data_IF_562374304594
#
_entry.id   IF_562374304594
#
_cell.length_a   1.000
_cell.length_b   1.000
_cell.length_c   1.000
_cell.angle_alpha   90.00
_cell.angle_beta   90.00
_cell.angle_gamma   90.00
#
_symmetry.space_group_name_H-M   'P 1'
#
loop_
_entity.id
_entity.type
_entity.pdbx_description
1 polymer ?
#
# COMPACT_ATOMS: atom_id res chain seq x y z
N UNK A 1 11.62 15.63 -44.82
CA UNK A 1 10.98 14.45 -44.62
C UNK A 1 11.80 14.05 -43.24
N UNK A 2 10.63 14.21 -42.21
CA UNK A 2 11.70 13.74 -41.11
C UNK A 2 11.44 12.02 -40.56
N UNK A 3 12.02 11.37 -40.95
CA UNK A 3 13.36 10.05 -41.15
C UNK A 3 12.10 10.02 -40.22
N UNK A 4 11.52 8.73 -40.02
CA UNK A 4 10.92 7.75 -39.14
C UNK A 4 12.40 7.33 -37.67
N UNK A 5 11.94 7.32 -36.23
CA UNK A 5 12.71 6.46 -35.58
C UNK A 5 13.10 4.90 -35.67
N UNK A 6 13.90 4.42 -36.09
CA UNK A 6 14.51 3.30 -37.00
C UNK A 6 14.12 1.93 -36.12
N UNK A 7 13.81 1.15 -36.23
CA UNK A 7 13.99 -0.61 -35.27
C UNK A 7 15.39 -0.71 -35.24
N UNK A 8 15.46 -1.40 -33.82
CA UNK A 8 17.23 -1.96 -33.52
C UNK A 8 17.57 -2.91 -34.07
N UNK A 9 18.72 -3.29 -34.73
CA UNK A 9 18.70 -4.17 -35.45
C UNK A 9 19.30 -5.56 -35.66
N UNK A 10 19.30 -5.63 -34.56
CA UNK A 10 19.67 -7.10 -33.16
C UNK A 10 17.93 -8.14 -33.36
N UNK A 11 17.37 -7.51 -34.06
CA UNK A 11 15.81 -8.40 -34.28
C UNK A 11 15.56 -8.42 -35.85
N UNK A 12 14.65 -9.71 -36.26
CA UNK A 12 14.16 -9.49 -38.00
C UNK A 12 12.97 -9.69 -37.52
N UNK A 13 11.98 -9.83 -38.51
CA UNK A 13 10.12 -9.94 -38.61
C UNK A 13 9.89 -11.63 -38.29
N UNK A 14 11.03 -12.34 -38.43
CA UNK A 14 11.05 -13.53 -37.87
C UNK A 14 10.97 -14.36 -36.39
N UNK A 15 11.45 -13.58 -35.73
CA UNK A 15 11.92 -13.68 -34.45
C UNK A 15 10.75 -13.59 -33.55
N UNK A 16 10.39 -11.63 -34.08
CA UNK A 16 9.25 -11.31 -33.75
C UNK A 16 7.77 -11.95 -33.72
N UNK A 17 7.94 -12.42 -35.14
CA UNK A 17 6.50 -13.60 -35.36
C UNK A 17 6.67 -14.81 -33.93
N UNK A 18 7.98 -15.42 -34.16
CA UNK A 18 8.06 -16.46 -32.99
C UNK A 18 7.84 -16.12 -31.47
N UNK A 19 8.26 -14.84 -31.31
CA UNK A 19 7.93 -14.32 -29.72
C UNK A 19 6.67 -13.79 -29.79
N UNK A 20 5.91 -13.67 -30.83
CA UNK A 20 4.41 -13.28 -30.78
C UNK A 20 3.60 -14.64 -30.67
N UNK A 21 3.92 -15.99 -31.27
CA UNK A 21 3.56 -16.96 -31.01
C UNK A 21 4.06 -17.67 -29.51
N UNK A 22 4.60 -17.47 -28.78
CA UNK A 22 5.30 -18.16 -27.62
C UNK A 22 4.42 -17.26 -26.39
N UNK A 23 4.60 -15.92 -26.16
CA UNK A 23 3.97 -14.96 -25.37
C UNK A 23 2.65 -15.59 -25.52
N UNK A 24 2.16 -15.56 -23.47
CA UNK A 24 0.76 -15.62 -23.15
C UNK A 24 -0.08 -14.12 -23.34
N UNK A 25 0.72 -12.93 -23.59
CA UNK A 25 -0.42 -11.47 -23.57
C UNK A 25 -0.43 -11.64 -25.06
N UNK A 26 -1.92 -11.41 -25.13
CA UNK A 26 -2.23 -11.04 -26.18
C UNK A 26 -1.86 -9.47 -26.59
N UNK A 27 -2.22 -8.63 -25.72
CA UNK A 27 -1.52 -7.22 -26.11
C UNK A 27 -0.23 -6.99 -26.68
N UNK A 28 0.83 -8.04 -25.87
CA UNK A 28 2.05 -8.13 -26.68
C UNK A 28 2.27 -8.59 -27.71
N UNK A 29 1.55 -10.02 -27.81
CA UNK A 29 1.77 -10.42 -29.28
C UNK A 29 1.54 -9.86 -30.89
N UNK A 30 0.46 -8.90 -30.35
CA UNK A 30 -0.43 -7.57 -31.72
C UNK A 30 0.83 -6.68 -31.78
N UNK A 31 1.47 -6.33 -30.52
CA UNK A 31 2.34 -5.43 -30.74
C UNK A 31 3.68 -6.15 -31.45
N UNK A 32 3.78 -7.39 -31.17
CA UNK A 32 5.14 -7.89 -31.98
C UNK A 32 4.86 -8.21 -33.31
N UNK A 33 3.79 -8.44 -33.54
CA UNK A 33 3.00 -8.60 -35.03
C UNK A 33 3.03 -7.33 -35.65
N UNK A 34 2.82 -6.09 -35.33
CA UNK A 34 2.90 -5.24 -36.02
C UNK A 34 4.24 -4.15 -36.27
N UNK A 35 5.11 -5.06 -35.40
CA UNK A 35 6.77 -4.67 -35.16
C UNK A 35 7.26 -5.15 -36.59
N UNK A 36 7.39 -6.53 -36.63
CA UNK A 36 7.65 -7.74 -37.71
C UNK A 36 7.17 -6.85 -38.96
N UNK A 37 6.01 -6.50 -39.03
CA UNK A 37 5.93 -5.74 -40.22
C UNK A 37 6.81 -4.77 -40.82
N UNK A 38 7.52 -3.80 -39.90
CA UNK A 38 8.25 -3.00 -39.94
C UNK A 38 9.21 -3.26 -40.16
N UNK A 39 9.83 -5.14 -39.82
CA UNK A 39 10.84 -5.39 -40.20
C UNK A 39 10.69 -5.95 -41.63
N UNK A 40 9.93 -6.49 -42.07
CA UNK A 40 9.91 -6.32 -43.12
C UNK A 40 9.46 -5.75 -44.29
N UNK A 41 9.82 -4.27 -44.03
CA UNK A 41 9.86 -3.20 -44.72
C UNK A 41 8.52 -2.46 -45.14
N UNK A 42 7.34 -2.96 -44.83
CA UNK A 42 5.87 -2.68 -44.73
C UNK A 42 5.84 -1.05 -44.06
N UNK A 43 4.94 -0.43 -44.41
CA UNK A 43 4.52 0.81 -44.02
C UNK A 43 4.28 0.83 -42.53
N UNK A 44 5.01 2.13 -41.94
CA UNK A 44 4.20 1.94 -40.22
C UNK A 44 2.74 2.03 -40.57
N UNK A 45 1.90 2.49 -41.56
CA UNK A 45 0.51 2.72 -41.65
C UNK A 45 -0.25 1.15 -41.67
N UNK A 46 0.76 0.55 -42.46
CA UNK A 46 0.61 -1.23 -42.35
C UNK A 46 0.58 -1.83 -40.87
N UNK A 47 1.55 -1.62 -40.31
CA UNK A 47 1.99 -1.63 -38.59
C UNK A 47 0.79 -1.39 -38.53
N UNK A 48 0.39 0.18 -38.08
CA UNK A 48 -1.20 0.47 -37.40
C UNK A 48 -2.40 -0.60 -37.51
N UNK A 49 -2.43 -0.56 -38.63
CA UNK A 49 -3.68 -1.59 -38.83
C UNK A 49 -3.62 -2.67 -38.21
N UNK A 50 -2.37 -3.41 -38.47
CA UNK A 50 -2.35 -4.67 -37.85
C UNK A 50 -2.68 -4.66 -36.41
N UNK A 51 -1.97 -3.50 -35.96
CA UNK A 51 -2.12 -2.97 -34.47
C UNK A 51 -3.60 -2.87 -33.80
N UNK A 52 -4.28 -2.15 -34.87
CA UNK A 52 -5.06 -1.62 -34.41
C UNK A 52 -5.44 -0.20 -33.72
N UNK A 53 -4.40 0.55 -34.14
CA UNK A 53 -3.79 1.52 -33.38
C UNK A 53 -3.45 2.97 -34.32
N UNK A 54 -3.27 4.04 -33.70
CA UNK A 54 -2.84 4.84 -34.60
C UNK A 54 -0.86 5.11 -34.76
N UNK A 55 -0.52 6.18 -35.98
CA UNK A 55 0.84 5.59 -36.47
C UNK A 55 1.62 6.43 -34.98
N UNK A 56 0.97 7.38 -33.90
CA UNK A 56 1.90 7.47 -32.91
C UNK A 56 1.98 6.64 -31.80
N UNK A 57 0.93 5.74 -31.71
CA UNK A 57 1.08 4.63 -30.94
C UNK A 57 2.28 3.66 -31.43
N UNK A 58 2.29 3.19 -32.86
CA UNK A 58 3.55 2.20 -33.27
C UNK A 58 4.68 3.22 -33.03
N UNK A 59 4.48 4.76 -33.09
CA UNK A 59 6.19 5.12 -32.75
C UNK A 59 6.60 4.88 -31.33
N UNK A 60 5.46 5.33 -30.31
CA UNK A 60 6.01 4.75 -29.53
C UNK A 60 5.82 3.25 -28.73
N UNK A 61 5.60 2.18 -29.54
CA UNK A 61 5.57 0.91 -29.22
C UNK A 61 7.19 0.80 -29.99
N UNK A 62 8.11 1.36 -30.92
CA UNK A 62 9.27 1.16 -31.73
C UNK A 62 9.88 1.91 -30.90
N UNK A 63 9.84 3.08 -29.82
CA UNK A 63 10.59 3.72 -28.58
C UNK A 63 10.93 2.74 -27.36
N UNK A 64 9.72 2.35 -27.23
CA UNK A 64 10.01 1.13 -25.89
C UNK A 64 10.65 -0.07 -26.18
N UNK A 65 10.63 -1.04 -27.56
CA UNK A 65 11.00 -1.93 -28.00
C UNK A 65 12.32 -1.51 -28.15
N UNK A 66 12.78 -0.43 -28.59
CA UNK A 66 14.13 -0.14 -28.88
C UNK A 66 14.98 -0.15 -27.80
N UNK A 67 14.16 0.50 -26.28
CA UNK A 67 15.02 0.75 -25.22
C UNK A 67 14.93 -0.43 -24.25
N UNK A 68 14.20 -1.26 -24.55
CA UNK A 68 13.96 -2.51 -23.96
C UNK A 68 13.42 -4.04 -24.39
N UNK A 69 13.95 -4.33 -25.68
CA UNK A 69 13.64 -5.11 -26.78
C UNK A 69 12.36 -5.53 -26.58
N UNK A 70 11.80 -6.72 -26.72
CA UNK A 70 10.30 -7.73 -26.48
C UNK A 70 9.81 -7.37 -25.10
N UNK A 71 10.66 -7.43 -24.38
CA UNK A 71 9.98 -6.84 -22.76
C UNK A 71 9.35 -5.55 -22.51
N UNK A 72 9.80 -4.35 -23.27
CA UNK A 72 9.28 -3.09 -23.36
C UNK A 72 7.79 -3.06 -24.43
N UNK A 73 7.31 -3.95 -25.33
CA UNK A 73 6.39 -4.27 -25.14
C UNK A 73 4.79 -4.97 -24.56
N UNK A 74 5.38 -5.14 -22.98
CA UNK A 74 4.45 -5.48 -22.04
C UNK A 74 4.03 -4.55 -21.61
N UNK A 75 2.87 -4.23 -21.08
CA UNK A 75 2.09 -3.44 -20.00
C UNK A 75 2.69 -3.24 -18.72
N UNK A 76 3.52 -2.82 -18.41
CA UNK A 76 4.21 -2.36 -16.77
C UNK A 76 2.66 -2.01 -15.84
N UNK A 77 2.99 -2.42 -15.20
CA UNK A 77 1.71 -2.28 -13.39
C UNK A 77 2.18 -0.41 -13.74
N UNK A 78 0.93 -0.13 -13.83
CA UNK A 78 0.75 1.69 -13.37
C UNK A 78 1.14 1.32 -11.98
N UNK A 79 1.85 2.84 -11.46
CA UNK A 79 2.28 3.01 -10.35
C UNK A 79 1.29 3.18 -9.62
N UNK A 80 0.53 3.12 -9.38
CA UNK A 80 -1.04 3.50 -8.51
C UNK A 80 -0.67 4.87 -8.78
N UNK A 81 -2.09 5.23 -7.77
CA UNK A 81 -2.43 6.43 -7.22
C UNK A 81 -0.97 6.75 -6.08
N UNK A 82 -0.61 8.06 -7.06
CA UNK A 82 0.30 8.43 -5.94
C UNK A 82 -0.18 9.58 -4.59
N UNK A 83 0.15 9.02 -3.41
CA UNK A 83 -0.51 9.53 -2.13
C UNK A 83 -0.29 10.38 -2.15
N UNK A 84 -1.40 11.64 -1.40
CA UNK A 84 -1.59 13.16 -1.36
C UNK A 84 -0.15 13.70 -0.30
N UNK A 85 0.36 12.67 0.16
CA UNK A 85 1.34 13.72 1.01
C UNK A 85 2.60 12.85 0.76
N UNK A 86 3.46 14.52 0.42
CA UNK A 86 4.84 14.08 -0.37
C UNK A 86 5.97 13.39 1.14
N UNK A 87 7.05 13.35 0.67
CA UNK A 87 8.07 13.15 2.14
C UNK A 87 8.11 14.33 2.86
N UNK A 88 7.87 15.27 2.76
CA UNK A 88 8.37 16.49 3.20
C UNK A 88 7.01 16.79 3.85
N UNK A 89 5.67 16.46 3.80
CA UNK A 89 4.34 16.28 4.29
C UNK A 89 4.48 15.86 4.90
N UNK A 90 5.56 14.67 5.05
CA UNK A 90 5.55 13.15 6.17
C UNK A 90 5.87 13.63 7.06
N UNK A 91 7.40 14.53 6.52
CA UNK A 91 8.45 15.11 8.00
C UNK A 91 8.03 15.75 8.78
N UNK A 92 7.01 16.67 8.45
CA UNK A 92 6.76 17.64 8.91
C UNK A 92 5.30 17.10 9.98
N UNK A 93 4.45 16.34 9.25
CA UNK A 93 3.37 15.88 10.23
C UNK A 93 4.48 15.36 11.46
N UNK A 94 5.21 14.44 11.39
CA UNK A 94 6.26 14.01 11.93
C UNK A 94 6.45 14.76 13.13
N UNK A 95 7.27 15.74 12.73
CA UNK A 95 7.81 16.97 13.66
C UNK A 95 6.67 17.79 14.67
N UNK A 96 5.62 17.91 14.23
CA UNK A 96 4.47 18.79 14.42
C UNK A 96 3.67 17.94 15.92
N UNK A 97 3.54 16.35 15.53
CA UNK A 97 2.89 15.18 16.35
C UNK A 97 4.21 15.12 17.63
N UNK A 98 5.37 15.34 17.08
CA UNK A 98 6.08 15.12 18.44
C UNK A 98 6.72 16.43 19.37
N UNK A 99 6.42 17.31 18.45
CA UNK A 99 6.56 18.85 18.79
C UNK A 99 4.84 18.84 20.25
N UNK A 100 4.22 18.60 20.12
CA UNK A 100 2.82 18.60 20.23
C UNK A 100 2.13 19.73 19.65
N UNK A 101 1.07 19.92 20.12
CA UNK A 101 0.21 21.21 19.92
C UNK A 101 0.48 22.47 21.33
N UNK A 102 0.58 23.43 20.65
CA UNK A 102 0.83 25.16 21.14
C UNK A 102 -0.43 25.20 21.25
N UNK A 103 -1.11 25.39 22.41
CA UNK A 103 -2.71 25.65 22.92
C UNK A 103 -2.93 26.83 22.52
N UNK A 104 -2.16 27.90 22.92
CA UNK A 104 -2.22 29.07 22.04
C UNK A 104 -2.61 29.29 20.75
N UNK A 105 -2.09 28.79 19.90
CA UNK A 105 -2.12 28.93 18.34
C UNK A 105 -3.08 27.59 17.78
N UNK A 106 -3.23 26.65 18.67
CA UNK A 106 -3.54 25.07 18.13
C UNK A 106 -5.65 25.24 18.46
N UNK A 107 -5.17 26.16 19.93
CA UNK A 107 -6.75 25.96 20.03
C UNK A 107 -7.15 23.89 21.22
N UNK A 108 -5.70 23.21 21.05
CA UNK A 108 -6.16 21.81 21.27
C UNK A 108 -5.25 21.59 22.05
N UNK A 109 -5.63 20.70 23.32
CA UNK A 109 -4.21 20.17 24.31
C UNK A 109 -3.42 18.72 23.98
N UNK A 110 -3.69 18.11 22.64
CA UNK A 110 -3.66 16.98 22.47
C UNK A 110 -4.20 16.50 20.87
N UNK A 111 -3.09 16.70 20.11
CA UNK A 111 -3.87 15.99 18.24
C UNK A 111 -4.39 15.40 18.56
N UNK A 112 -6.00 15.61 18.32
CA UNK A 112 -6.25 14.37 17.26
C UNK A 112 -6.32 14.25 15.78
N UNK A 113 -6.55 12.88 15.22
CA UNK A 113 -6.23 13.18 13.78
C UNK A 113 -7.04 13.98 12.75
N UNK A 114 -8.67 15.01 13.66
CA UNK A 114 -8.66 15.69 12.76
C UNK A 114 -8.52 17.06 12.92
N UNK A 115 -7.59 17.13 14.07
CA UNK A 115 -6.66 18.44 13.90
C UNK A 115 -5.55 18.63 13.34
N UNK A 116 -4.90 17.33 13.13
CA UNK A 116 -3.82 17.18 12.04
C UNK A 116 -4.22 17.13 10.52
N UNK A 117 -5.84 16.94 10.27
CA UNK A 117 -6.04 17.15 8.87
C UNK A 117 -6.27 18.57 9.07
N UNK A 118 -6.80 19.20 9.31
CA UNK A 118 -7.25 20.74 9.68
C UNK A 118 -5.78 21.89 9.56
N UNK A 119 -4.63 21.08 10.44
CA UNK A 119 -3.51 21.74 10.32
C UNK A 119 -2.83 21.32 8.90
N UNK A 120 -2.69 20.72 8.08
CA UNK A 120 -2.39 19.98 7.25
C UNK A 120 -3.45 20.52 6.43
N UNK A 121 -4.31 21.15 6.28
CA UNK A 121 -4.88 21.78 5.35
C UNK A 121 -4.63 23.48 5.69
N UNK A 122 -4.49 23.80 6.26
CA UNK A 122 -3.92 25.68 6.85
C UNK A 122 -2.56 26.16 6.69
N UNK A 123 -1.58 24.93 6.98
CA UNK A 123 -0.29 25.20 6.89
C UNK A 123 0.25 24.61 5.16
N UNK A 124 -0.66 23.74 4.06
CA UNK A 124 0.19 22.73 2.98
C UNK A 124 -1.16 23.53 2.26
N UNK A 125 -2.25 23.34 2.61
CA UNK A 125 -3.93 23.47 1.57
C UNK A 125 -3.72 22.10 1.14
N UNK A 126 -3.44 20.97 1.83
CA UNK A 126 -3.84 19.82 1.66
C UNK A 126 -4.83 19.27 1.82
N UNK A 127 -5.98 18.61 1.01
CA UNK A 127 -7.05 18.01 1.52
C UNK A 127 -7.14 16.57 2.01
N UNK A 128 -7.02 16.14 3.08
CA UNK A 128 -6.98 14.30 3.56
C UNK A 128 -7.84 14.08 4.38
N UNK A 129 -8.41 12.75 4.09
CA UNK A 129 -9.43 12.25 5.48
C UNK A 129 -8.28 11.87 6.42
N UNK A 130 -8.91 11.72 7.43
CA UNK A 130 -8.73 11.21 8.73
C UNK A 130 -8.18 10.20 8.82
N UNK A 131 -8.45 8.92 7.79
CA UNK A 131 -7.78 7.92 7.74
C UNK A 131 -6.65 7.45 6.98
N UNK A 132 -6.57 8.66 5.84
CA UNK A 132 -5.13 8.88 5.36
C UNK A 132 -4.33 9.25 6.28
N UNK A 133 -4.63 10.14 7.29
CA UNK A 133 -3.39 10.86 8.62
C UNK A 133 -3.50 9.80 9.19
N UNK A 134 -4.22 8.78 9.81
CA UNK A 134 -4.36 7.18 10.23
C UNK A 134 -3.52 6.74 10.02
N UNK A 135 -3.34 6.31 9.12
CA UNK A 135 -2.14 5.72 8.12
C UNK A 135 -0.72 6.03 8.03
N UNK A 136 -0.24 7.19 7.69
CA UNK A 136 0.48 7.95 7.36
C UNK A 136 1.40 7.63 8.63
N UNK A 137 0.26 8.18 10.09
CA UNK A 137 0.87 8.08 11.49
C UNK A 137 1.46 6.81 12.03
N UNK A 138 0.60 5.95 11.36
CA UNK A 138 0.99 4.12 11.28
C UNK A 138 2.16 4.08 10.64
N UNK A 139 2.66 4.54 9.70
CA UNK A 139 3.77 4.16 8.53
C UNK A 139 4.54 4.93 9.15
N UNK A 140 4.97 6.50 9.79
CA UNK A 140 5.71 7.04 10.41
C UNK A 140 6.54 6.58 11.89
N UNK A 141 5.35 5.02 12.34
CA UNK A 141 5.72 4.59 13.96
C UNK A 141 5.29 5.01 14.92
N UNK A 142 3.46 6.33 14.84
CA UNK A 142 3.32 6.66 15.68
C UNK A 142 2.09 5.56 16.37
N UNK A 143 2.08 5.64 17.65
CA UNK A 143 1.08 4.70 18.12
C UNK A 143 0.20 5.53 19.11
N UNK A 144 -1.08 5.09 19.33
CA UNK A 144 -1.60 6.40 20.25
C UNK A 144 -1.29 5.79 21.53
N UNK A 145 -1.16 6.88 22.45
CA UNK A 145 -0.86 6.35 23.62
C UNK A 145 -2.16 6.63 24.67
N UNK A 146 -2.52 5.39 24.87
CA UNK A 146 -3.42 5.53 26.41
C UNK A 146 -3.07 5.78 27.35
N UNK A 147 -3.40 6.25 28.31
CA UNK A 147 -2.91 6.01 29.74
C UNK A 147 -3.87 4.76 30.30
N UNK A 148 -3.26 3.80 30.82
CA UNK A 148 -4.39 2.66 31.62
C UNK A 148 -5.44 4.23 32.39
N UNK A 149 -6.93 3.79 32.42
CA UNK A 149 -7.43 4.84 33.27
C UNK A 149 -6.90 3.91 34.57
N UNK A 150 -6.58 5.05 35.47
CA UNK A 150 -6.21 5.27 36.93
C UNK A 150 -8.10 5.71 37.69
N UNK A 151 -8.24 4.73 38.63
CA UNK A 151 -9.64 5.12 39.06
C UNK A 151 -9.29 6.03 40.38
N UNK A 152 -10.24 7.46 40.24
CA UNK A 152 -10.16 8.40 41.07
C UNK A 152 -10.31 8.40 42.50
N UNK A 153 -11.14 7.19 43.06
CA UNK A 153 -11.01 6.78 44.37
C UNK A 153 -9.59 6.07 45.19
N UNK A 154 -8.56 5.68 44.59
CA UNK A 154 -7.53 4.78 45.22
C UNK A 154 -6.82 5.74 45.60
N UNK A 155 -7.61 6.29 47.43
CA UNK A 155 -6.88 6.74 48.06
C UNK A 155 -5.44 6.32 48.40
N UNK A 156 -3.86 6.44 48.73
CA UNK A 156 -3.06 6.19 48.80
C UNK A 156 -2.71 5.66 50.39
N UNK A 157 -3.69 5.69 51.42
CA UNK A 157 -4.83 5.76 53.10
C UNK A 157 -4.87 4.41 52.72
N UNK A 158 -5.83 4.15 52.07
CA UNK A 158 -6.62 2.57 51.79
C UNK A 158 -5.65 1.67 51.67
N UNK A 159 -4.82 1.91 50.83
CA UNK A 159 -3.87 0.75 50.22
C UNK A 159 -2.98 -0.20 51.28
N UNK A 160 -2.94 0.95 52.74
CA UNK A 160 -1.80 0.40 53.68
C UNK A 160 -2.74 -0.52 55.05
N UNK A 161 -3.59 0.01 55.26
CA UNK A 161 -5.13 -0.88 56.10
C UNK A 161 -5.20 -1.91 55.35
N UNK A 162 -5.01 -1.99 53.72
CA UNK A 162 -5.74 -3.27 53.29
C UNK A 162 -4.56 -4.45 53.23
N UNK A 163 -3.62 -4.05 53.32
CA UNK A 163 -2.32 -5.01 52.91
C UNK A 163 -1.93 -5.76 54.56
N UNK A 164 -2.41 -5.02 55.58
CA UNK A 164 -2.07 -5.78 57.32
C UNK A 164 -3.65 -6.18 57.58
N UNK A 165 -4.30 -6.55 57.85
CA UNK A 165 -5.81 -7.44 58.00
C UNK A 165 -5.88 -8.51 57.15
N UNK A 166 -5.64 -9.16 56.34
CA UNK A 166 -6.10 -10.05 55.67
C UNK A 166 -5.51 -11.00 56.05
N UNK A 167 -6.62 -11.78 57.05
CA UNK A 167 -5.85 -13.59 57.34
C UNK A 167 -5.58 -13.90 56.20
N UNK A 168 -4.22 -14.83 56.07
CA UNK A 168 -4.27 -15.99 54.78
C UNK A 168 -5.30 -17.21 55.18
N UNK A 169 -6.48 -17.31 54.80
CA UNK A 169 -7.24 -18.01 54.86
C UNK A 169 -7.09 -19.17 53.49
N UNK A 170 -6.11 -19.97 53.02
CA UNK A 170 -6.50 -20.38 51.85
C UNK A 170 -6.70 -22.01 52.38
N UNK A 171 -7.87 -22.45 52.62
CA UNK A 171 -8.06 -23.44 53.02
C UNK A 171 -8.42 -24.37 51.37
N UNK A 172 -7.30 -25.76 51.25
CA UNK A 172 -7.14 -26.59 49.95
C UNK A 172 -8.66 -27.05 49.94
N UNK A 173 -9.48 -27.02 49.17
CA UNK A 173 -10.68 -27.93 48.58
C UNK A 173 -10.54 -29.30 48.96
N UNK A 174 -11.03 -30.23 49.79
CA UNK A 174 -10.69 -32.05 50.05
C UNK A 174 -11.15 -32.57 48.77
N UNK A 175 -10.38 -33.51 48.15
CA UNK A 175 -10.56 -34.42 47.31
C UNK A 175 -11.53 -35.32 46.80
N UNK A 176 -12.15 -35.40 45.89
CA UNK A 176 -12.93 -35.89 45.52
C UNK A 176 -14.32 -35.42 44.75
N UNK A 177 -14.29 -34.80 43.59
CA UNK A 177 -15.71 -35.16 42.93
C UNK A 177 -15.33 -36.25 41.87
N UNK A 178 -16.36 -37.21 41.61
CA UNK A 178 -16.59 -38.46 40.44
C UNK A 178 -16.43 -37.75 39.17
N UNK A 179 -15.56 -38.59 38.34
CA UNK A 179 -15.69 -37.85 36.89
C UNK A 179 -17.35 -38.26 36.63
N UNK A 180 -17.34 -37.16 36.08
CA UNK A 180 -18.20 -36.88 35.20
C UNK A 180 -17.93 -37.16 33.69
N UNK A 181 -18.56 -38.47 33.30
CA UNK A 181 -18.14 -38.40 31.58
C UNK A 181 -18.01 -37.66 30.62
N UNK A 182 -17.22 -37.85 29.63
CA UNK A 182 -16.74 -37.21 28.21
C UNK A 182 -18.08 -36.97 27.37
N UNK A 183 -18.92 -36.11 27.23
CA UNK A 183 -19.86 -35.64 26.10
C UNK A 183 -18.89 -35.15 24.72
N UNK A 184 -19.15 -35.94 24.13
CA UNK A 184 -18.08 -35.67 22.73
C UNK A 184 -19.80 -34.83 22.03
N UNK A 185 -19.37 -33.70 22.03
CA UNK A 185 -20.06 -32.65 21.09
C UNK A 185 -19.08 -31.51 20.53
N UNK A 186 -18.62 -31.77 19.80
CA UNK A 186 -17.85 -30.72 19.43
C UNK A 186 -17.15 -31.49 17.92
N UNK A 187 -17.27 -31.00 16.57
CA UNK A 187 -16.79 -31.32 15.43
C UNK A 187 -15.38 -30.47 15.16
N UNK A 188 -14.68 -31.28 14.91
CA UNK A 188 -13.17 -30.46 14.31
C UNK A 188 -13.40 -29.13 13.43
N UNK A 189 -13.01 -28.09 13.81
CA UNK A 189 -12.79 -26.79 12.80
C UNK A 189 -11.46 -26.98 12.42
N UNK A 190 -11.17 -26.73 11.15
CA UNK A 190 -9.64 -26.55 10.65
C UNK A 190 -9.68 -25.54 10.09
N UNK A 191 -8.31 -24.70 10.21
CA UNK A 191 -7.90 -24.00 9.69
C UNK A 191 -7.22 -23.60 8.30
N UNK A 192 -7.73 -22.92 7.18
CA UNK A 192 -6.84 -22.67 6.04
C UNK A 192 -6.09 -21.77 5.29
#
# INVERSE_FOLDING_TARGET
MTLGIPLRDDFDGFALRALAKSTKDAAQARRLLALAEIYDGHSRSDAARIGGVTLQIVRDWVMRFNARGPSGLINGKAPGNQGKLSAVHRQALAKIVESGPIPAVHGVVRWRRKDLVQWLFQEYRISVDETTIGRELKALGFAKLSARPRHYAQNEGDLESFKKTSPPHWQPSKAGSPRTSRSSSGGPTKLG
#
